data_IF_005234223393
#
_entry.id   IF_005234223393
#
_cell.length_a   1.000
_cell.length_b   1.000
_cell.length_c   1.000
_cell.angle_alpha   90.00
_cell.angle_beta   90.00
_cell.angle_gamma   90.00
#
_symmetry.space_group_name_H-M   'P 1'
#
loop_
_entity.id
_entity.type
_entity.pdbx_description
1 polymer ?
#
# COMPACT_ATOMS: atom_id res chain seq x y z
N UNK A 1 24.44 -0.49 6.77
CA UNK A 1 24.61 -0.59 4.85
C UNK A 1 23.25 -0.38 4.57
N UNK A 2 22.70 -1.33 4.55
CA UNK A 2 21.14 -1.94 4.03
C UNK A 2 20.49 -0.84 4.55
N UNK A 3 19.95 -0.76 6.03
CA UNK A 3 19.28 0.35 6.33
C UNK A 3 18.71 1.38 5.58
N UNK A 4 20.65 1.85 4.87
CA UNK A 4 20.27 3.53 4.74
C UNK A 4 19.57 3.32 3.13
N UNK A 5 20.19 2.54 2.41
CA UNK A 5 19.51 1.91 0.83
C UNK A 5 17.93 2.11 0.82
N UNK A 6 17.57 1.35 2.16
CA UNK A 6 16.23 1.17 2.25
C UNK A 6 15.47 2.28 2.44
N UNK A 7 15.91 3.18 3.37
CA UNK A 7 15.13 4.60 3.89
C UNK A 7 15.75 5.59 2.79
N UNK A 8 16.37 5.26 1.86
CA UNK A 8 16.29 6.34 0.09
C UNK A 8 15.64 5.57 -0.50
N UNK A 9 15.23 4.48 -0.79
CA UNK A 9 14.25 3.70 -1.37
C UNK A 9 12.92 4.54 -1.07
N UNK A 10 12.66 4.15 0.28
CA UNK A 10 11.06 5.12 0.67
C UNK A 10 11.17 6.31 0.76
N UNK A 11 12.20 6.94 0.57
CA UNK A 11 12.20 8.56 0.11
C UNK A 11 12.37 8.90 -0.88
N UNK A 12 13.12 8.17 -1.73
CA UNK A 12 13.02 8.34 -3.34
C UNK A 12 11.15 8.57 -3.48
N UNK A 13 10.50 7.04 -3.60
CA UNK A 13 9.38 7.28 -3.62
C UNK A 13 8.07 7.77 -3.00
N UNK A 14 8.75 8.55 -1.88
CA UNK A 14 7.74 9.46 -1.62
C UNK A 14 7.84 11.12 -2.09
N UNK A 15 9.30 11.04 -2.27
CA UNK A 15 9.94 12.36 -2.84
C UNK A 15 8.52 11.77 -4.77
N UNK A 16 9.08 10.71 -5.35
CA UNK A 16 8.08 10.58 -6.27
C UNK A 16 6.67 11.02 -6.08
N UNK A 17 5.77 10.47 -5.62
CA UNK A 17 4.68 10.71 -4.79
C UNK A 17 5.06 12.31 -5.42
N UNK A 18 5.60 13.58 -4.33
CA UNK A 18 5.12 14.63 -4.12
C UNK A 18 5.75 15.30 -5.83
N UNK A 19 6.85 14.84 -6.45
CA UNK A 19 7.32 15.29 -7.77
C UNK A 19 6.44 15.05 -8.43
N UNK A 20 5.54 14.12 -9.07
CA UNK A 20 4.72 13.90 -10.22
C UNK A 20 3.42 13.99 -9.71
N UNK A 21 3.19 15.01 -8.64
CA UNK A 21 1.55 15.57 -8.21
C UNK A 21 0.58 14.53 -8.68
N UNK A 22 0.95 13.19 -8.14
CA UNK A 22 0.42 12.27 -7.57
C UNK A 22 -1.06 11.76 -7.23
N UNK A 23 -1.38 12.90 -6.63
CA UNK A 23 -2.50 13.42 -5.88
C UNK A 23 -3.38 13.56 -6.81
N UNK A 24 -3.11 14.92 -7.75
CA UNK A 24 -3.58 15.18 -8.36
C UNK A 24 -3.91 14.83 -9.78
N UNK A 25 -3.30 14.00 -10.22
CA UNK A 25 -3.54 12.93 -11.42
C UNK A 25 -4.29 11.82 -10.68
N UNK A 26 -4.39 11.34 -9.74
CA UNK A 26 -4.92 9.75 -9.25
C UNK A 26 -6.03 10.68 -8.57
N UNK A 27 -6.98 11.66 -9.39
CA UNK A 27 -8.53 12.15 -9.47
C UNK A 27 -9.21 11.28 -10.15
N UNK A 28 -10.52 11.16 -9.74
CA UNK A 28 -11.40 10.40 -10.80
C UNK A 28 -12.04 11.32 -11.76
N UNK A 29 -11.84 12.61 -11.80
CA UNK A 29 -11.96 13.45 -13.24
C UNK A 29 -10.75 13.08 -14.10
N UNK A 30 -9.53 13.14 -13.39
CA UNK A 30 -8.22 12.75 -14.38
C UNK A 30 -8.98 11.55 -14.90
N UNK A 31 -9.11 10.80 -14.37
CA UNK A 31 -9.07 9.16 -14.62
C UNK A 31 -9.80 8.48 -15.65
N UNK A 32 -11.27 9.68 -15.34
CA UNK A 32 -12.43 9.73 -16.52
C UNK A 32 -12.21 10.24 -18.08
N UNK A 33 -11.13 11.35 -17.65
CA UNK A 33 -10.64 12.10 -18.50
C UNK A 33 -9.65 11.17 -19.40
N UNK A 34 -9.06 10.52 -19.18
CA UNK A 34 -8.00 9.67 -20.00
C UNK A 34 -8.16 8.52 -20.12
N UNK A 35 -9.87 7.77 -19.56
CA UNK A 35 -10.20 6.80 -19.31
C UNK A 35 -10.12 5.43 -20.85
N UNK A 36 -10.71 6.54 -21.76
CA UNK A 36 -10.50 5.85 -23.25
C UNK A 36 -9.22 4.97 -23.81
N UNK A 37 -8.37 6.12 -23.29
CA UNK A 37 -6.68 5.58 -24.23
C UNK A 37 -6.33 4.27 -22.81
N UNK A 38 -6.54 4.60 -21.67
CA UNK A 38 -6.15 3.19 -20.95
C UNK A 38 -7.16 2.09 -21.46
N UNK A 39 -8.21 1.99 -21.34
CA UNK A 39 -9.20 1.04 -22.27
C UNK A 39 -8.34 0.96 -22.76
N UNK A 40 -7.71 1.25 -24.15
CA UNK A 40 -7.38 1.05 -25.40
C UNK A 40 -5.75 0.05 -25.45
N UNK A 41 -5.24 0.47 -24.44
CA UNK A 41 -4.05 0.15 -24.09
C UNK A 41 -4.15 -1.13 -23.09
N UNK A 42 -4.94 -1.31 -22.33
CA UNK A 42 -5.20 -2.32 -21.74
C UNK A 42 -6.23 -3.38 -22.72
N UNK A 43 -6.47 -2.85 -23.75
CA UNK A 43 -6.87 -4.32 -24.82
C UNK A 43 -6.12 -4.55 -25.40
N UNK A 44 -5.00 -4.26 -25.71
CA UNK A 44 -3.95 -4.35 -26.33
C UNK A 44 -2.81 -5.21 -25.43
N UNK A 45 -3.07 -4.92 -24.58
CA UNK A 45 -1.53 -5.06 -23.10
C UNK A 45 -2.36 -5.69 -22.01
N UNK A 46 -2.93 -6.48 -21.61
CA UNK A 46 -3.87 -6.64 -21.13
C UNK A 46 -3.42 -7.31 -19.56
N UNK A 47 -1.86 -8.21 -19.91
CA UNK A 47 -1.60 -8.95 -18.86
C UNK A 47 -0.02 -7.92 -18.26
N UNK A 48 0.17 -7.11 -19.05
CA UNK A 48 1.22 -6.67 -18.37
C UNK A 48 0.88 -5.15 -17.76
N UNK A 49 -0.71 -4.53 -18.59
CA UNK A 49 -1.04 -3.61 -17.41
C UNK A 49 -1.47 -3.97 -16.27
N UNK A 50 -2.04 -5.18 -16.11
CA UNK A 50 -2.66 -5.92 -14.85
C UNK A 50 -1.99 -5.87 -13.98
N UNK A 51 -0.13 -6.54 -14.22
CA UNK A 51 1.05 -6.47 -13.35
C UNK A 51 1.49 -5.35 -12.67
N UNK A 52 1.34 -3.97 -13.82
CA UNK A 52 2.23 -2.90 -13.62
C UNK A 52 1.35 -2.23 -12.48
N UNK A 53 -0.36 -2.26 -12.75
CA UNK A 53 -1.62 -1.96 -11.69
C UNK A 53 -1.12 -2.86 -10.35
N UNK A 54 -1.11 -3.83 -10.61
CA UNK A 54 -0.72 -5.06 -9.36
C UNK A 54 0.08 -4.40 -8.43
N UNK A 55 1.33 -3.75 -8.55
CA UNK A 55 3.00 -3.38 -8.63
C UNK A 55 2.00 -1.92 -7.72
N UNK A 56 1.39 -1.03 -8.84
CA UNK A 56 1.30 0.43 -8.44
C UNK A 56 0.64 0.27 -7.02
N UNK A 57 -0.75 -0.68 -7.20
CA UNK A 57 -1.52 -0.84 -5.85
C UNK A 57 -0.55 -1.72 -4.56
N UNK A 58 0.29 -2.39 -4.70
CA UNK A 58 1.13 -3.14 -3.67
C UNK A 58 2.06 -2.04 -2.63
N UNK A 59 2.72 -0.85 -3.95
CA UNK A 59 3.35 -0.34 -3.70
C UNK A 59 2.50 1.26 -2.89
N UNK A 60 1.26 1.54 -3.30
CA UNK A 60 0.48 2.15 -2.85
C UNK A 60 0.56 1.84 -0.98
N UNK A 61 -0.18 1.13 -1.08
CA UNK A 61 -0.36 0.04 0.96
C UNK A 61 0.86 -0.07 1.18
N UNK A 62 2.27 -0.71 0.94
CA UNK A 62 3.21 -0.63 1.01
C UNK A 62 3.91 1.06 1.83
N UNK A 63 3.65 1.96 0.85
CA UNK A 63 3.75 3.40 1.43
C UNK A 63 2.81 4.28 2.43
N UNK A 64 1.40 3.17 2.43
CA UNK A 64 0.55 3.87 3.52
C UNK A 64 -0.63 5.26 2.59
N UNK A 65 -0.53 5.16 1.22
CA UNK A 65 -1.35 5.90 0.69
C UNK A 65 -2.64 6.20 0.79
N UNK A 66 -2.83 7.70 0.45
CA UNK A 66 -4.53 7.59 0.65
C UNK A 66 -5.55 7.29 -0.27
N UNK A 67 -4.80 5.80 -1.58
CA UNK A 67 -5.66 6.27 -2.57
C UNK A 67 -5.98 4.76 -3.28
N UNK A 68 -5.86 3.94 -1.90
CA UNK A 68 -6.25 2.28 -2.28
C UNK A 68 -7.98 2.83 -3.16
N UNK A 69 -8.84 3.55 -2.18
CA UNK A 69 -10.14 3.25 -2.89
C UNK A 69 -10.32 3.24 -4.14
N UNK A 70 -9.58 4.38 -4.90
CA UNK A 70 -9.84 4.81 -5.94
C UNK A 70 -9.03 4.02 -6.76
N UNK A 71 -7.45 3.45 -6.54
CA UNK A 71 -7.22 2.73 -7.23
C UNK A 71 -8.24 0.97 -7.34
N UNK A 72 -8.33 0.61 -6.22
CA UNK A 72 -9.81 -0.53 -6.57
C UNK A 72 -10.53 -0.40 -6.86
N UNK A 73 -11.52 1.10 -7.01
CA UNK A 73 -12.35 1.56 -8.46
C UNK A 73 -12.02 0.82 -9.97
N UNK A 74 -10.86 1.89 -10.07
CA UNK A 74 -10.23 1.57 -11.46
C UNK A 74 -9.43 0.50 -11.67
N UNK A 75 -9.39 -1.09 -10.82
CA UNK A 75 -8.85 -1.67 -11.20
C UNK A 75 -10.29 -2.37 -11.61
N UNK A 76 -11.32 -2.44 -11.09
CA UNK A 76 -12.92 -2.81 -11.32
C UNK A 76 -13.40 -2.24 -12.65
N UNK A 77 -12.88 -1.04 -12.68
CA UNK A 77 -13.51 -0.62 -14.11
C UNK A 77 -12.63 -0.90 -15.43
N UNK A 78 -11.45 -1.55 -14.78
CA UNK A 78 -10.39 -1.61 -16.26
C UNK A 78 -10.19 -3.28 -16.60
N UNK A 79 -9.74 -4.06 -15.15
CA UNK A 79 -9.96 -5.55 -15.49
C UNK A 79 -11.43 -6.24 -15.33
N UNK A 80 -12.61 -5.45 -15.25
CA UNK A 80 -13.52 -6.44 -14.83
C UNK A 80 -13.40 -6.61 -13.17
N UNK A 81 -14.50 -7.39 -13.12
CA UNK A 81 -14.99 -7.76 -11.35
C UNK A 81 -13.78 -8.73 -10.99
N UNK A 82 -13.90 -10.18 -11.94
CA UNK A 82 -13.03 -10.83 -11.46
C UNK A 82 -11.47 -10.70 -11.45
N UNK A 83 -11.03 -10.28 -12.50
CA UNK A 83 -9.48 -10.35 -12.87
C UNK A 83 -9.33 -8.84 -11.75
N UNK A 84 -9.52 -7.82 -11.57
CA UNK A 84 -10.09 -6.63 -10.49
C UNK A 84 -9.78 -7.31 -9.32
N UNK A 85 -10.59 -7.85 -9.16
CA UNK A 85 -10.40 -8.67 -7.59
C UNK A 85 -9.30 -9.38 -7.14
N UNK A 86 -9.12 -10.19 -8.15
CA UNK A 86 -7.84 -11.03 -8.13
C UNK A 86 -6.46 -10.19 -7.77
N UNK A 87 -6.67 -9.22 -8.69
CA UNK A 87 -4.92 -8.67 -8.30
C UNK A 87 -4.85 -7.58 -7.52
N UNK A 88 -6.09 -7.16 -7.05
CA UNK A 88 -6.62 -6.55 -6.10
C UNK A 88 -6.07 -7.33 -5.12
N UNK A 89 -6.47 -8.50 -4.79
CA UNK A 89 -7.05 -9.06 -3.31
C UNK A 89 -4.81 -9.83 -3.03
N UNK A 90 -4.33 -9.71 -3.55
CA UNK A 90 -3.06 -10.32 -3.89
C UNK A 90 -2.20 -9.02 -3.40
N UNK A 91 -2.38 -8.18 -4.73
CA UNK A 91 -1.46 -6.35 -3.91
C UNK A 91 -1.69 -5.96 -2.90
N UNK A 92 -2.93 -6.24 -2.49
CA UNK A 92 -3.33 -5.48 -1.12
C UNK A 92 -2.48 -6.36 0.14
N UNK A 93 -2.48 -7.75 0.13
CA UNK A 93 -1.87 -8.85 0.63
C UNK A 93 -0.22 -8.39 0.51
N UNK A 94 0.52 -7.95 -0.47
CA UNK A 94 1.76 -8.02 -0.69
C UNK A 94 1.95 -6.81 -0.27
N UNK A 95 0.99 -5.60 -0.43
CA UNK A 95 1.51 -4.29 0.00
C UNK A 95 1.74 -4.48 1.72
N UNK A 96 0.76 -4.63 1.97
CA UNK A 96 0.56 -5.11 3.62
C UNK A 96 1.89 -5.98 4.16
N UNK A 97 2.49 -7.20 3.31
CA UNK A 97 3.51 -7.59 4.19
C UNK A 97 4.73 -6.86 2.97
N UNK A 98 4.52 -6.43 2.71
CA UNK A 98 6.31 -4.87 2.70
C UNK A 98 5.88 -3.88 3.45
N UNK A 99 4.81 -3.36 4.35
CA UNK A 99 4.24 -2.29 5.12
C UNK A 99 5.12 -3.16 6.50
N UNK A 100 4.38 -4.49 6.85
CA UNK A 100 4.76 -4.44 8.02
C UNK A 100 6.97 -5.36 7.80
N UNK A 101 6.96 -5.48 6.53
CA UNK A 101 8.52 -5.45 6.93
C UNK A 101 9.34 -4.34 7.06
N UNK A 102 8.44 -3.01 6.83
CA UNK A 102 9.28 -1.76 6.43
C UNK A 102 9.33 -1.38 8.07
N UNK A 103 8.20 -1.59 8.44
CA UNK A 103 7.80 -1.67 9.95
C UNK A 103 8.90 -2.55 10.75
N UNK A 104 9.02 -3.74 10.84
CA UNK A 104 9.70 -4.64 11.47
C UNK A 104 11.12 -4.67 11.40
N UNK A 105 11.70 -4.19 10.30
CA UNK A 105 13.23 -4.12 10.18
C UNK A 105 13.81 -2.78 10.27
N UNK A 106 12.54 -1.56 9.56
CA UNK A 106 13.69 -0.14 9.32
C UNK A 106 12.73 0.76 10.13
N UNK A 107 12.05 0.92 10.90
CA UNK A 107 11.19 1.42 12.10
C UNK A 107 11.22 0.95 12.95
N UNK A 108 11.26 -0.26 13.08
CA UNK A 108 11.04 -0.58 14.80
C UNK A 108 12.08 0.29 16.02
N UNK A 109 13.24 0.45 15.09
CA UNK A 109 14.27 1.09 16.57
C UNK A 109 13.06 2.69 16.88
N UNK A 110 12.80 3.30 15.64
CA UNK A 110 12.06 4.76 15.55
C UNK A 110 10.89 4.03 16.83
N UNK A 111 10.12 3.43 16.13
CA UNK A 111 8.71 3.42 16.50
C UNK A 111 8.95 3.18 18.48
N UNK A 112 9.67 1.89 18.64
CA UNK A 112 9.59 1.64 20.23
C UNK A 112 10.05 2.94 21.13
N UNK A 113 10.86 4.01 20.76
CA UNK A 113 11.77 5.10 21.00
C UNK A 113 10.53 6.01 21.26
N UNK A 114 9.54 6.58 20.06
CA UNK A 114 8.83 7.10 20.22
C UNK A 114 7.76 6.77 20.61
N UNK A 115 6.95 5.67 20.73
CA UNK A 115 6.05 5.27 21.33
C UNK A 115 6.29 4.13 22.34
N UNK A 116 7.56 4.59 23.21
CA UNK A 116 7.71 3.39 24.63
C UNK A 116 6.58 3.30 25.72
N UNK A 117 6.28 4.20 25.76
CA UNK A 117 4.98 4.23 26.83
C UNK A 117 4.15 3.85 26.71
N UNK A 118 2.96 3.64 25.15
CA UNK A 118 2.30 2.77 25.00
C UNK A 118 2.38 1.34 24.46
N UNK A 119 3.99 1.15 23.75
CA UNK A 119 4.48 -0.43 23.87
C UNK A 119 4.33 -1.20 25.18
N UNK A 120 4.98 -0.43 26.15
CA UNK A 120 4.81 -0.97 27.05
C UNK A 120 3.35 -1.20 27.64
N UNK A 121 2.12 -0.69 27.34
CA UNK A 121 1.19 -1.25 28.30
C UNK A 121 0.53 -2.06 27.43
N UNK A 122 0.45 -2.33 25.91
CA UNK A 122 0.79 -3.31 24.89
C UNK A 122 1.32 -4.73 25.32
N UNK A 123 3.00 -4.60 26.08
CA UNK A 123 3.58 -5.39 26.14
C UNK A 123 2.88 -6.11 27.56
N UNK A 124 2.41 -5.25 28.41
CA UNK A 124 1.39 -5.76 29.60
C UNK A 124 0.70 -6.56 29.42
N UNK A 125 -0.70 -5.86 28.29
CA UNK A 125 -1.70 -6.11 28.25
C UNK A 125 -1.87 -7.70 27.67
N UNK A 126 -0.51 -7.93 26.65
CA UNK A 126 -0.66 -9.48 25.80
C UNK A 126 0.47 -10.06 27.01
N UNK A 127 1.17 -9.86 28.00
CA UNK A 127 1.49 -10.65 28.67
C UNK A 127 0.56 -11.18 29.68
N UNK A 128 -0.44 -10.35 30.37
CA UNK A 128 -2.22 -10.96 31.09
C UNK A 128 -2.82 -11.74 30.17
N UNK A 129 -3.35 -11.20 29.57
CA UNK A 129 -4.34 -11.50 28.18
C UNK A 129 -4.11 -12.36 27.28
N UNK A 130 -2.54 -12.55 27.08
CA UNK A 130 -2.20 -13.07 26.13
C UNK A 130 -2.89 -13.15 24.58
N UNK A 131 -3.23 -14.14 23.87
CA UNK A 131 -4.12 -13.70 22.47
C UNK A 131 -5.42 -13.28 22.86
N UNK A 132 -5.82 -12.83 23.26
CA UNK A 132 -7.04 -12.49 23.53
C UNK A 132 -6.91 -10.96 23.35
N UNK A 133 -6.11 -10.24 24.15
CA UNK A 133 -5.73 -8.86 24.13
C UNK A 133 -5.25 -8.25 22.67
N UNK A 134 -4.55 -9.21 22.09
CA UNK A 134 -4.41 -9.38 20.73
C UNK A 134 -5.30 -9.02 19.36
N UNK A 135 -6.98 -10.07 20.11
CA UNK A 135 -7.52 -9.66 18.92
C UNK A 135 -8.78 -8.50 20.00
N UNK A 136 -8.72 -8.17 20.57
CA UNK A 136 -9.21 -7.10 20.87
C UNK A 136 -8.95 -5.69 20.51
N UNK A 137 -7.22 -5.56 20.68
CA UNK A 137 -6.86 -4.61 19.62
C UNK A 137 -7.15 -4.63 18.17
N UNK A 138 -7.30 -5.70 17.73
CA UNK A 138 -7.48 -5.96 15.87
C UNK A 138 -8.89 -5.74 15.82
N UNK A 139 -9.48 -5.94 16.34
CA UNK A 139 -11.32 -5.39 16.25
C UNK A 139 -11.58 -4.20 16.35
#
# INVERSE_FOLDING_TARGET
>A
MKKGIFALLIAALIAAWFLLDLGEALTLENFLARKAAIDNYVAEHFFSSLLIFAAIYAASFALALPVGALLTLAGGALFGLVWGTIAVSFASSAGSLLAFLAARYLLRDWVVQRFAKRMRSIDEGVARDGAFYLFTLRL
#
